data_IF_581071948283
#
_entry.id   IF_581071948283
#
_cell.length_a   1.000
_cell.length_b   1.000
_cell.length_c   1.000
_cell.angle_alpha   90.00
_cell.angle_beta   90.00
_cell.angle_gamma   90.00
#
_symmetry.space_group_name_H-M   'P 1'
#
loop_
_entity.id
_entity.type
_entity.pdbx_description
1 polymer ?
#
# COMPACT_ATOMS: atom_id res chain seq x y z
N UNK A 1 2.75 -7.94 -10.84
CA UNK A 1 1.82 -7.66 -12.19
C UNK A 1 2.61 -6.56 -12.75
N UNK A 2 2.81 -6.96 -14.06
CA UNK A 2 3.26 -6.31 -15.13
C UNK A 2 1.79 -5.53 -15.77
N UNK A 3 2.57 -4.08 -15.51
CA UNK A 3 1.17 -3.21 -16.27
C UNK A 3 2.12 -2.99 -17.76
N UNK A 4 0.35 -2.19 -18.46
CA UNK A 4 1.44 -2.46 -19.95
C UNK A 4 2.24 -0.86 -20.32
N UNK A 5 3.27 -0.23 -20.73
CA UNK A 5 3.87 0.57 -20.81
C UNK A 5 2.91 1.53 -21.82
N UNK A 6 3.10 3.19 -21.08
CA UNK A 6 2.22 4.38 -21.76
C UNK A 6 3.52 5.29 -22.02
N UNK A 7 3.35 5.73 -23.53
CA UNK A 7 4.34 6.25 -24.02
C UNK A 7 3.86 7.59 -23.43
N UNK A 8 4.67 8.97 -23.15
CA UNK A 8 4.31 10.14 -22.81
C UNK A 8 4.51 10.87 -23.86
N UNK A 9 4.60 10.51 -24.68
CA UNK A 9 4.66 11.36 -26.05
C UNK A 9 3.57 12.29 -26.27
N UNK A 10 2.82 11.95 -26.56
CA UNK A 10 1.58 12.52 -26.83
C UNK A 10 0.88 13.60 -26.00
N UNK A 11 0.80 13.41 -24.43
CA UNK A 11 0.84 14.17 -23.26
C UNK A 11 1.62 15.24 -23.47
N UNK A 12 3.06 15.52 -23.62
CA UNK A 12 4.16 16.10 -23.49
C UNK A 12 4.00 16.89 -25.09
N UNK A 13 3.41 16.79 -25.98
CA UNK A 13 2.90 17.50 -27.15
C UNK A 13 4.76 17.28 -27.92
N UNK A 14 4.99 16.16 -27.84
CA UNK A 14 6.33 15.51 -28.51
C UNK A 14 7.57 15.65 -27.87
N UNK A 15 7.41 16.62 -27.10
CA UNK A 15 9.10 17.04 -26.31
C UNK A 15 9.32 15.55 -25.11
N UNK A 16 8.99 14.74 -24.92
CA UNK A 16 9.19 13.67 -24.15
C UNK A 16 8.80 12.07 -25.03
N UNK A 17 9.78 11.20 -24.93
CA UNK A 17 9.31 10.07 -25.65
C UNK A 17 10.00 8.88 -24.62
N UNK A 18 9.66 8.72 -23.36
CA UNK A 18 10.18 7.74 -22.50
C UNK A 18 8.80 7.00 -22.44
N UNK A 19 8.68 5.98 -21.64
CA UNK A 19 7.00 5.55 -20.94
C UNK A 19 7.38 4.98 -19.71
N UNK A 20 6.04 4.93 -19.04
CA UNK A 20 5.58 4.82 -17.86
C UNK A 20 4.85 3.81 -17.42
N UNK A 21 5.24 2.32 -16.47
CA UNK A 21 4.63 1.74 -17.03
C UNK A 21 4.34 1.16 -15.43
N UNK A 22 4.02 2.27 -14.42
CA UNK A 22 3.13 1.98 -13.24
C UNK A 22 2.97 3.40 -12.46
N UNK A 23 2.50 3.18 -11.19
CA UNK A 23 2.07 4.39 -10.28
C UNK A 23 3.13 4.13 -9.37
N UNK A 24 3.92 5.69 -8.97
CA UNK A 24 4.64 5.88 -7.97
C UNK A 24 4.11 6.75 -6.63
N UNK A 25 4.08 7.34 -5.52
CA UNK A 25 4.19 8.09 -4.72
C UNK A 25 5.73 8.82 -4.89
N UNK A 26 4.92 10.17 -4.68
CA UNK A 26 5.89 11.11 -5.07
C UNK A 26 7.37 11.34 -3.68
N UNK A 27 6.16 10.40 -2.33
CA UNK A 27 7.65 10.33 -1.31
C UNK A 27 8.28 9.37 -1.40
N UNK A 28 8.16 8.50 -2.60
CA UNK A 28 9.34 7.32 -2.35
C UNK A 28 9.01 6.85 -4.20
N UNK A 29 9.45 7.95 -5.08
CA UNK A 29 9.17 7.51 -6.63
C UNK A 29 10.09 6.92 -6.86
N UNK A 30 9.75 6.63 -8.01
CA UNK A 30 10.17 5.27 -8.86
C UNK A 30 10.25 5.42 -10.31
N UNK A 31 11.64 5.50 -11.22
CA UNK A 31 12.22 5.63 -12.52
C UNK A 31 11.01 4.67 -13.56
N UNK A 32 10.45 5.61 -14.65
CA UNK A 32 9.41 5.05 -15.47
C UNK A 32 8.24 5.25 -14.92
N UNK A 33 7.34 5.62 -13.58
CA UNK A 33 6.16 5.97 -13.25
C UNK A 33 5.85 7.25 -13.05
N UNK A 34 4.48 7.05 -12.93
CA UNK A 34 3.45 8.08 -12.80
C UNK A 34 3.10 8.44 -11.83
N UNK A 35 3.22 9.88 -11.01
CA UNK A 35 2.78 10.75 -10.09
C UNK A 35 2.10 12.00 -9.85
N UNK A 36 1.34 12.10 -8.76
CA UNK A 36 0.76 14.06 -8.72
C UNK A 36 2.01 14.69 -7.68
N UNK A 37 1.52 16.18 -8.17
CA UNK A 37 1.88 16.84 -6.70
C UNK A 37 0.81 17.66 -6.83
N UNK A 38 0.87 18.18 -5.88
CA UNK A 38 -0.51 19.29 -5.33
C UNK A 38 0.49 20.17 -4.19
N UNK A 39 -0.19 21.60 -4.33
CA UNK A 39 0.38 22.53 -3.12
C UNK A 39 0.49 21.95 -2.13
N UNK A 40 -0.20 21.84 -1.38
CA UNK A 40 0.19 21.28 0.41
C UNK A 40 0.99 20.20 0.33
N UNK A 41 1.84 19.48 -0.72
CA UNK A 41 2.87 18.60 -0.26
C UNK A 41 4.13 19.04 -1.75
N UNK A 42 3.92 20.27 -1.95
CA UNK A 42 4.57 20.80 -3.01
C UNK A 42 6.52 20.31 -2.68
N UNK A 43 6.83 20.38 -1.10
CA UNK A 43 8.23 20.02 -1.03
C UNK A 43 8.95 18.74 -1.00
N UNK A 44 7.24 17.94 -1.61
CA UNK A 44 7.95 16.69 -2.04
C UNK A 44 8.61 16.28 -3.32
N UNK A 45 8.61 17.61 -4.06
CA UNK A 45 9.45 17.67 -4.83
C UNK A 45 10.21 17.21 -5.69
N UNK A 46 11.52 17.71 -4.16
CA UNK A 46 12.72 17.74 -4.20
C UNK A 46 13.32 16.24 -4.11
N UNK A 47 12.67 15.05 -3.99
CA UNK A 47 12.33 13.82 -3.79
C UNK A 47 12.88 13.20 -4.83
N UNK A 48 12.30 14.19 -6.06
CA UNK A 48 12.07 13.43 -7.87
C UNK A 48 14.12 13.73 -8.22
N UNK A 49 15.11 14.12 -7.02
CA UNK A 49 16.39 14.79 -7.38
C UNK A 49 16.93 13.03 -7.59
N UNK A 50 17.41 13.32 -8.85
CA UNK A 50 17.95 11.67 -9.30
C UNK A 50 17.39 10.77 -10.11
N UNK A 51 15.87 11.19 -9.86
CA UNK A 51 14.98 10.67 -10.87
C UNK A 51 14.71 10.49 -12.03
N UNK A 52 14.21 9.87 -13.09
CA UNK A 52 14.42 9.73 -14.15
C UNK A 52 12.88 8.99 -14.69
N UNK A 53 12.71 9.50 -16.54
CA UNK A 53 11.42 9.54 -16.69
C UNK A 53 9.79 8.78 -16.50
N UNK A 54 10.34 10.60 -15.24
CA UNK A 54 8.78 10.11 -14.43
C UNK A 54 7.85 10.83 -15.46
N UNK A 55 6.30 10.63 -15.32
CA UNK A 55 5.53 11.64 -15.85
C UNK A 55 5.12 12.15 -14.08
N UNK A 56 4.77 13.43 -13.99
CA UNK A 56 3.71 14.02 -12.83
C UNK A 56 3.15 14.81 -13.35
N UNK A 57 1.73 14.63 -12.64
CA UNK A 57 1.22 16.17 -12.97
C UNK A 57 0.80 16.69 -12.23
N UNK A 58 0.92 18.10 -12.01
CA UNK A 58 1.38 19.11 -11.36
C UNK A 58 0.61 20.34 -11.31
N UNK A 59 0.28 20.81 -9.20
CA UNK A 59 -0.77 21.76 -9.26
C UNK A 59 0.03 23.06 -10.42
N UNK A 60 -0.85 24.09 -10.92
CA UNK A 60 -0.30 25.00 -11.68
C UNK A 60 0.35 26.18 -10.72
N UNK A 61 1.29 26.77 -10.59
CA UNK A 61 2.13 27.63 -9.80
C UNK A 61 3.01 27.12 -8.47
N UNK A 62 3.29 26.26 -8.88
CA UNK A 62 4.51 25.08 -8.49
C UNK A 62 5.59 25.67 -9.14
N UNK A 63 6.45 25.80 -8.54
CA UNK A 63 7.97 26.09 -9.37
C UNK A 63 8.73 24.66 -8.99
N UNK A 64 9.35 24.34 -10.90
CA UNK A 64 9.90 22.92 -10.90
C UNK A 64 11.53 23.32 -10.93
N UNK A 65 12.56 22.78 -10.48
CA UNK A 65 13.45 23.40 -10.93
C UNK A 65 14.18 22.64 -12.41
N UNK A 66 14.53 23.63 -13.10
CA UNK A 66 15.05 22.96 -14.73
C UNK A 66 15.96 21.73 -14.63
N UNK A 67 16.49 21.36 -14.21
CA UNK A 67 17.37 19.76 -13.65
C UNK A 67 16.19 18.94 -13.49
N UNK A 68 15.39 19.08 -13.04
CA UNK A 68 13.94 18.10 -13.26
C UNK A 68 12.87 17.80 -14.28
N UNK A 69 13.20 19.12 -14.69
CA UNK A 69 12.82 19.27 -16.10
C UNK A 69 12.75 18.54 -17.40
N UNK A 70 14.86 18.29 -17.18
CA UNK A 70 14.79 18.01 -18.57
C UNK A 70 15.11 15.90 -18.71
N UNK A 71 14.61 15.44 -17.13
CA UNK A 71 14.30 14.01 -17.15
C UNK A 71 13.11 13.92 -16.77
N UNK A 72 12.06 14.51 -16.65
CA UNK A 72 10.67 14.36 -16.55
C UNK A 72 10.29 15.12 -17.09
N UNK A 73 8.45 14.73 -17.56
CA UNK A 73 7.52 14.91 -17.87
C UNK A 73 6.69 15.82 -16.55
N UNK A 74 6.33 17.08 -16.59
CA UNK A 74 5.88 17.75 -16.34
C UNK A 74 4.37 18.26 -16.70
N UNK A 75 3.02 17.75 -15.90
CA UNK A 75 1.95 17.98 -16.83
C UNK A 75 1.08 19.13 -15.66
N UNK A 76 1.51 20.38 -16.34
CA UNK A 76 1.09 21.56 -15.25
C UNK A 76 -0.65 21.61 -15.60
N UNK A 77 -1.30 21.57 -14.40
CA UNK A 77 -3.29 21.14 -14.21
C UNK A 77 -3.66 22.04 -13.01
N UNK A 78 -4.82 22.13 -13.07
CA UNK A 78 -5.33 22.96 -11.22
C UNK A 78 -5.97 21.26 -10.41
N UNK A 79 -6.23 20.10 -11.30
CA UNK A 79 -6.41 18.98 -10.34
C UNK A 79 -5.69 17.92 -10.84
N UNK A 80 -4.42 18.07 -10.16
CA UNK A 80 -3.42 16.95 -10.26
C UNK A 80 -4.00 15.35 -9.51
N UNK A 81 -4.53 15.40 -8.75
CA UNK A 81 -5.12 14.00 -8.27
C UNK A 81 -5.85 13.84 -8.96
N UNK A 82 -6.59 14.75 -9.80
CA UNK A 82 -7.88 13.84 -10.79
C UNK A 82 -7.36 13.97 -11.92
N UNK A 83 -6.40 14.01 -12.27
CA UNK A 83 -5.72 13.88 -13.47
C UNK A 83 -4.55 12.56 -13.75
N UNK A 84 -3.99 12.13 -12.20
CA UNK A 84 -3.67 11.36 -12.16
C UNK A 84 -4.17 10.10 -12.18
N UNK A 85 -5.36 10.16 -11.66
CA UNK A 85 -6.78 9.53 -11.26
C UNK A 85 -6.93 8.31 -12.87
N UNK A 86 -7.41 9.90 -13.70
CA UNK A 86 -8.02 9.29 -14.80
C UNK A 86 -6.59 8.23 -15.60
N UNK A 87 -5.63 8.83 -15.89
CA UNK A 87 -4.72 8.29 -15.94
C UNK A 87 -4.28 7.17 -15.83
N UNK A 88 -4.13 6.57 -14.45
CA UNK A 88 -4.13 5.03 -13.47
C UNK A 88 -5.25 4.29 -13.99
N UNK A 89 -6.71 5.31 -14.07
CA UNK A 89 -7.61 4.17 -14.33
C UNK A 89 -7.82 3.39 -15.71
N UNK A 90 -7.01 3.82 -16.63
CA UNK A 90 -6.88 2.87 -17.75
C UNK A 90 -5.69 1.75 -17.35
N UNK A 91 -4.81 1.68 -16.60
CA UNK A 91 -4.58 0.59 -16.24
C UNK A 91 -5.12 -0.94 -15.62
N UNK A 92 -6.06 0.23 -14.60
CA UNK A 92 -7.28 -0.58 -13.73
C UNK A 92 -8.20 -1.30 -14.15
N UNK A 93 -8.39 -0.68 -15.52
CA UNK A 93 -9.47 -1.11 -16.20
C UNK A 93 -8.82 -2.19 -17.42
N UNK A 94 -7.99 -2.20 -17.84
CA UNK A 94 -7.26 -3.42 -18.59
C UNK A 94 -6.95 -4.60 -17.45
N UNK A 95 -6.71 -4.44 -16.45
CA UNK A 95 -6.58 -5.60 -15.33
C UNK A 95 -7.74 -6.08 -14.65
N UNK A 96 -8.86 -5.33 -14.39
CA UNK A 96 -9.79 -5.71 -14.12
C UNK A 96 -10.78 -6.34 -15.45
N UNK A 97 -10.48 -5.58 -16.76
CA UNK A 97 -11.12 -6.88 -18.22
C UNK A 97 -10.61 -8.16 -17.72
N UNK A 98 -9.42 -7.84 -17.89
CA UNK A 98 -7.85 -8.96 -17.95
C UNK A 98 -8.89 -10.30 -17.08
N UNK A 99 -8.96 -9.93 -15.72
CA UNK A 99 -9.15 -10.61 -14.29
C UNK A 99 -10.54 -11.07 -14.34
N UNK A 100 -11.63 -10.88 -15.25
CA UNK A 100 -13.49 -11.35 -15.33
C UNK A 100 -13.24 -12.08 -16.48
N UNK A 101 -12.02 -12.44 -17.05
CA UNK A 101 -11.89 -13.58 -17.95
C UNK A 101 -11.26 -14.86 -17.37
N UNK A 102 -10.71 -14.42 -16.19
CA UNK A 102 -9.83 -15.57 -15.56
C UNK A 102 -10.59 -16.75 -14.64
N UNK A 103 -10.72 -17.73 -14.22
CA UNK A 103 -11.26 -18.83 -13.47
C UNK A 103 -10.56 -18.93 -12.09
N UNK A 104 -11.47 -19.29 -11.18
CA UNK A 104 -10.88 -19.76 -10.17
C UNK A 104 -11.28 -21.61 -10.22
N UNK A 105 -10.36 -22.23 -9.83
CA UNK A 105 -9.97 -23.45 -9.34
C UNK A 105 -10.88 -23.99 -8.30
N UNK A 106 -11.72 -24.71 -7.98
CA UNK A 106 -12.71 -25.24 -6.90
C UNK A 106 -11.37 -26.51 -6.27
N UNK A 107 -10.80 -26.49 -5.21
CA UNK A 107 -9.67 -27.67 -5.09
C UNK A 107 -10.80 -28.91 -3.82
N UNK A 108 -9.74 -29.85 -3.84
CA UNK A 108 -11.29 -31.03 -3.31
C UNK A 108 -11.09 -30.26 -1.69
N UNK A 109 -10.62 -29.71 -0.54
CA UNK A 109 -10.81 -29.39 0.22
C UNK A 109 -11.73 -28.18 0.53
N UNK A 110 -12.29 -27.70 -0.84
CA UNK A 110 -13.20 -26.48 -0.67
C UNK A 110 -12.42 -25.09 -0.77
N UNK A 111 -11.24 -24.89 -1.23
CA UNK A 111 -10.50 -23.70 -1.10
C UNK A 111 -10.84 -23.46 -2.64
N UNK A 112 -10.86 -22.44 -3.00
CA UNK A 112 -10.78 -21.41 -4.69
C UNK A 112 -9.41 -20.77 -5.11
N UNK A 113 -8.72 -21.60 -6.06
CA UNK A 113 -7.82 -20.97 -5.99
C UNK A 113 -7.53 -20.27 -7.96
N UNK A 114 -6.91 -18.60 -7.92
CA UNK A 114 -7.15 -18.38 -9.32
C UNK A 114 -6.17 -18.71 -10.26
N UNK A 115 -6.21 -17.95 -11.18
CA UNK A 115 -4.52 -18.54 -12.25
C UNK A 115 -3.41 -18.04 -11.83
N UNK A 116 -2.24 -18.64 -12.15
CA UNK A 116 -1.25 -18.62 -11.55
C UNK A 116 -0.39 -18.38 -10.69
N UNK A 117 -1.58 -18.93 -9.42
CA UNK A 117 -1.09 -19.16 -7.91
C UNK A 117 0.43 -19.93 -7.99
N UNK A 118 1.56 -19.38 -7.21
CA UNK A 118 2.56 -20.01 -7.15
C UNK A 118 2.32 -20.11 -5.55
N UNK A 119 2.99 -21.63 -5.37
CA UNK A 119 2.65 -22.40 -3.61
C UNK A 119 4.00 -22.68 -3.73
N UNK A 120 4.99 -22.01 -2.54
CA UNK A 120 6.02 -23.04 -1.85
C UNK A 120 5.42 -24.54 -1.38
N UNK A 121 7.01 -24.89 -0.79
CA UNK A 121 6.69 -26.39 -0.29
C UNK A 121 5.56 -26.56 0.80
N UNK A 122 4.92 -27.57 1.48
CA UNK A 122 4.01 -27.88 2.55
C UNK A 122 3.16 -26.80 2.57
N UNK A 123 2.69 -26.30 1.90
CA UNK A 123 1.77 -24.81 2.36
C UNK A 123 0.61 -25.71 2.57
N UNK A 124 -0.08 -25.18 3.42
CA UNK A 124 -1.56 -25.56 4.00
C UNK A 124 -2.83 -24.55 3.49
N UNK A 125 -3.27 -24.53 3.00
CA UNK A 125 -4.74 -24.19 3.33
C UNK A 125 -5.57 -24.61 3.31
N UNK A 126 -6.65 -24.23 4.32
CA UNK A 126 -7.81 -24.68 4.71
C UNK A 126 -9.25 -24.22 4.05
N UNK A 127 -10.23 -24.96 4.31
CA UNK A 127 -11.66 -25.25 3.23
C UNK A 127 -11.84 -23.56 3.33
N UNK A 128 -12.80 -22.99 2.18
CA UNK A 128 -13.47 -21.56 2.57
C UNK A 128 -12.44 -20.55 2.28
N UNK A 129 -11.43 -20.99 2.07
CA UNK A 129 -10.02 -19.72 1.41
C UNK A 129 -10.30 -19.05 0.15
N UNK A 130 -9.65 -18.15 -0.41
CA UNK A 130 -10.38 -17.80 -1.78
C UNK A 130 -8.50 -16.82 -1.83
N UNK A 131 -7.78 -17.35 -2.95
CA UNK A 131 -6.24 -17.44 -3.23
C UNK A 131 -6.76 -16.49 -4.68
N UNK A 132 -6.55 -15.60 -4.77
CA UNK A 132 -6.40 -14.22 -6.18
C UNK A 132 -5.46 -14.78 -6.99
N UNK A 133 -5.65 -14.62 -8.40
CA UNK A 133 -4.73 -14.26 -9.43
C UNK A 133 -3.96 -14.09 -9.24
N UNK A 134 -2.34 -14.52 -9.69
CA UNK A 134 -0.84 -14.29 -9.06
C UNK A 134 -0.44 -13.94 -8.12
N UNK A 135 -1.17 -15.00 -7.27
CA UNK A 135 -0.74 -14.31 -5.61
C UNK A 135 0.94 -15.80 -5.23
N UNK A 136 1.48 -15.04 -4.77
CA UNK A 136 2.84 -15.76 -4.70
C UNK A 136 2.67 -16.37 -2.74
N UNK A 137 2.58 -17.49 -2.02
CA UNK A 137 2.80 -18.05 -0.95
C UNK A 137 3.82 -18.96 -0.97
N UNK A 138 4.65 -18.18 -0.16
CA UNK A 138 6.12 -18.95 0.74
C UNK A 138 6.36 -20.68 1.31
N UNK A 139 6.82 -20.74 1.34
CA UNK A 139 7.26 -22.32 2.00
C UNK A 139 6.41 -22.73 3.32
N UNK A 140 5.85 -23.43 3.91
CA UNK A 140 5.37 -23.52 5.58
C UNK A 140 4.33 -22.59 5.49
N UNK A 141 3.90 -21.77 4.62
CA UNK A 141 2.38 -21.01 5.19
C UNK A 141 1.66 -21.70 5.82
N UNK A 142 0.56 -21.63 6.06
CA UNK A 142 -0.14 -21.85 7.12
C UNK A 142 -1.72 -20.57 6.73
N UNK A 143 -2.72 -21.43 5.73
CA UNK A 143 -3.98 -19.81 5.28
C UNK A 143 -5.07 -20.89 6.14
N UNK A 144 -5.71 -20.57 7.01
CA UNK A 144 -6.58 -20.71 8.08
C UNK A 144 -8.14 -20.41 6.87
N UNK A 145 -9.11 -21.19 7.91
CA UNK A 145 -10.49 -21.18 7.11
C UNK A 145 -10.88 -19.65 6.90
N UNK A 146 -11.67 -19.16 5.23
CA UNK A 146 -11.91 -18.11 5.08
C UNK A 146 -11.22 -16.88 5.00
N UNK A 147 -9.97 -17.47 5.05
CA UNK A 147 -8.61 -15.96 4.83
C UNK A 147 -9.04 -15.99 3.00
N UNK A 148 -8.72 -14.74 2.89
CA UNK A 148 -8.78 -14.08 1.31
C UNK A 148 -7.50 -13.18 0.67
N UNK A 149 -6.87 -13.92 0.11
CA UNK A 149 -5.56 -13.04 -0.39
C UNK A 149 -5.65 -13.08 -1.90
N UNK A 150 -5.78 -11.67 -2.06
CA UNK A 150 -5.33 -10.87 -3.52
C UNK A 150 -4.33 -9.99 -3.47
N UNK A 151 -3.82 -9.91 -5.34
CA UNK A 151 -2.74 -8.94 -5.12
C UNK A 151 -1.19 -8.73 -4.31
N UNK A 152 -1.27 -10.03 -3.41
CA UNK A 152 -0.11 -10.16 -2.63
C UNK A 152 0.70 -11.06 -2.80
N UNK A 153 2.08 -10.83 -2.42
CA UNK A 153 3.11 -12.15 -2.11
C UNK A 153 3.30 -12.08 -0.80
N UNK A 154 3.55 -13.40 -0.15
CA UNK A 154 3.57 -13.38 0.82
C UNK A 154 5.21 -14.22 1.34
N UNK A 155 5.88 -14.19 2.45
CA UNK A 155 7.05 -15.10 2.29
C UNK A 155 7.09 -16.64 3.37
N UNK A 156 7.88 -17.27 3.57
CA UNK A 156 7.80 -18.32 4.36
C UNK A 156 7.53 -18.26 5.35
N UNK A 157 7.03 -19.35 6.42
CA UNK A 157 6.15 -19.95 7.57
C UNK A 157 5.16 -18.40 7.92
N UNK A 158 4.17 -18.07 6.58
CA UNK A 158 3.19 -17.15 6.70
C UNK A 158 2.24 -18.07 7.05
N UNK A 159 1.27 -17.44 8.36
CA UNK A 159 0.24 -17.77 8.70
C UNK A 159 -1.09 -16.22 8.51
N UNK A 160 -1.78 -16.39 7.95
CA UNK A 160 -3.02 -15.73 7.98
C UNK A 160 -4.21 -16.54 8.73
N UNK A 161 -4.55 -15.61 9.40
CA UNK A 161 -5.89 -15.52 10.45
C UNK A 161 -7.15 -16.41 9.92
N UNK A 162 -8.11 -16.69 10.40
CA UNK A 162 -9.60 -16.99 9.71
C UNK A 162 -10.44 -16.04 9.30
N UNK A 163 -10.99 -15.94 8.36
CA UNK A 163 -11.94 -14.57 7.49
C UNK A 163 -10.75 -13.54 7.70
N UNK A 164 -9.44 -13.43 7.70
CA UNK A 164 -9.07 -12.05 6.84
C UNK A 164 -8.81 -11.87 5.78
N UNK A 165 -8.80 -11.04 5.17
CA UNK A 165 -8.19 -10.26 4.09
C UNK A 165 -7.39 -9.14 3.79
N UNK A 166 -6.38 -9.60 3.04
CA UNK A 166 -5.23 -9.37 2.31
C UNK A 166 -5.50 -8.96 0.71
N UNK A 167 -4.71 -7.57 0.57
CA UNK A 167 -4.77 -6.94 -0.69
C UNK A 167 -6.13 -6.41 -1.45
N UNK A 168 -6.96 -5.73 -0.28
CA UNK A 168 -8.23 -5.46 -0.74
C UNK A 168 -8.16 -4.19 -1.20
N UNK A 169 -8.68 -3.64 -2.23
CA UNK A 169 -8.92 -1.45 -2.49
C UNK A 169 -8.30 -0.75 -1.56
N UNK A 170 -7.48 0.33 -1.66
CA UNK A 170 -8.01 1.08 -0.80
C UNK A 170 -8.97 2.38 -1.04
N UNK A 171 -9.73 2.38 0.20
CA UNK A 171 -10.49 3.76 0.47
C UNK A 171 -9.86 5.13 0.15
N UNK A 172 -9.48 5.62 -1.43
CA UNK A 172 -8.89 6.37 -1.19
C UNK A 172 -9.56 7.56 -2.40
N UNK A 173 -10.36 8.33 -2.52
CA UNK A 173 -11.14 8.99 -2.76
C UNK A 173 -10.61 10.95 -3.80
N UNK A 174 -10.72 11.09 -4.52
CA UNK A 174 -10.76 12.36 -5.38
C UNK A 174 -12.24 12.54 -5.42
N UNK A 175 -12.05 14.01 -5.88
CA UNK A 175 -13.50 14.89 -6.68
C UNK A 175 -13.33 15.22 -8.47
N UNK A 176 -14.30 14.84 -8.99
CA UNK A 176 -14.71 15.16 -10.10
C UNK A 176 -14.65 16.56 -10.21
N UNK A 177 -14.81 17.32 -11.62
CA UNK A 177 -15.46 18.35 -12.17
C UNK A 177 -16.49 19.39 -11.50
N UNK A 178 -17.34 18.29 -10.93
CA UNK A 178 -18.66 18.66 -10.60
C UNK A 178 -18.47 18.37 -9.08
N UNK A 179 -17.43 18.05 -8.52
CA UNK A 179 -16.68 17.98 -6.75
C UNK A 179 -18.17 16.63 -6.44
N UNK A 180 -18.07 15.46 -7.51
CA UNK A 180 -18.66 13.74 -6.88
C UNK A 180 -17.58 13.41 -6.46
N UNK A 181 -17.56 12.58 -5.30
CA UNK A 181 -16.91 12.12 -5.18
C UNK A 181 -16.45 10.92 -6.39
N UNK A 182 -15.30 10.40 -6.44
CA UNK A 182 -14.55 8.88 -7.22
C UNK A 182 -13.40 8.36 -6.76
N UNK A 183 -13.47 7.20 -6.72
CA UNK A 183 -12.68 6.28 -6.33
C UNK A 183 -11.00 6.36 -7.11
N UNK A 184 -10.30 6.76 -6.03
CA UNK A 184 -8.98 6.22 -7.30
C UNK A 184 -8.43 5.03 -7.09
N UNK A 185 -8.34 4.21 -8.22
CA UNK A 185 -7.67 2.62 -8.02
C UNK A 185 -6.44 2.70 -8.00
N UNK A 186 -6.40 1.29 -6.90
CA UNK A 186 -5.22 1.02 -6.24
C UNK A 186 -4.44 0.08 -7.11
N UNK A 187 -3.21 0.32 -7.48
CA UNK A 187 -2.47 -0.62 -8.40
C UNK A 187 -1.16 -1.01 -7.75
N UNK A 188 -0.50 -0.79 -6.23
CA UNK A 188 0.32 -1.66 -5.62
C UNK A 188 -0.12 -2.87 -5.45
N UNK A 189 0.68 -3.60 -4.50
CA UNK A 189 0.35 -4.82 -3.87
C UNK A 189 0.58 -4.78 -2.33
N UNK A 190 0.56 -5.86 -1.84
CA UNK A 190 0.54 -6.59 -0.42
C UNK A 190 2.18 -7.27 -0.28
N UNK A 191 2.90 -6.48 0.02
CA UNK A 191 4.12 -7.64 -0.06
C UNK A 191 4.31 -7.91 1.50
N UNK A 192 4.95 -9.41 1.75
CA UNK A 192 4.70 -9.64 2.89
C UNK A 192 5.84 -10.72 3.52
N UNK A 193 7.08 -10.69 4.09
CA UNK A 193 7.97 -11.08 4.77
C UNK A 193 7.92 -12.45 5.11
N UNK A 194 9.08 -13.44 5.84
CA UNK A 194 9.10 -14.03 6.03
C UNK A 194 8.27 -14.53 7.54
N UNK A 195 7.84 -14.98 8.51
CA UNK A 195 7.53 -15.68 9.39
C UNK A 195 6.34 -14.52 10.35
N UNK A 196 5.64 -13.87 9.38
CA UNK A 196 4.29 -13.07 9.67
C UNK A 196 3.23 -13.67 10.12
N UNK A 197 2.75 -13.49 11.16
CA UNK A 197 1.43 -13.42 11.56
C UNK A 197 -0.09 -12.63 11.77
N UNK A 198 -0.88 -12.90 10.65
CA UNK A 198 -1.96 -12.30 10.97
C UNK A 198 -3.08 -12.83 11.19
N UNK A 199 -3.77 -12.27 12.27
CA UNK A 199 -4.71 -12.66 13.24
C UNK A 199 -6.35 -12.40 12.37
N UNK A 200 -7.30 -13.24 13.25
CA UNK A 200 -8.23 -13.16 12.64
C UNK A 200 -9.38 -11.68 12.01
N UNK A 201 -9.68 -11.53 11.11
CA UNK A 201 -10.16 -10.76 10.48
C UNK A 201 -9.90 -9.14 9.92
N UNK A 202 -8.32 -9.60 10.44
CA UNK A 202 -8.31 -8.38 9.99
C UNK A 202 -7.30 -8.14 8.67
N UNK A 203 -7.91 -6.57 8.29
CA UNK A 203 -7.78 -6.26 6.77
C UNK A 203 -6.57 -5.59 6.56
N UNK A 204 -6.00 -6.17 5.39
CA UNK A 204 -4.63 -5.40 4.52
C UNK A 204 -5.20 -4.58 3.65
N UNK A 205 -4.91 -3.53 3.29
CA UNK A 205 -4.84 -2.93 1.68
C UNK A 205 -4.04 -2.84 0.54
N UNK A 206 -3.92 -3.02 0.14
CA UNK A 206 -2.83 -2.89 -1.32
C UNK A 206 -2.86 -1.46 -1.13
N UNK A 207 -1.45 -0.99 -2.01
CA UNK A 207 -0.68 0.14 -1.95
C UNK A 207 -1.09 0.71 -3.40
N UNK A 208 -1.48 2.23 -3.29
CA UNK A 208 -2.12 2.94 -4.53
C UNK A 208 -1.65 2.87 -5.11
N UNK A 209 -0.59 3.53 -4.84
CA UNK A 209 1.16 4.25 -6.24
C UNK A 209 2.23 3.41 -5.74
N UNK A 210 2.56 2.99 -4.57
CA UNK A 210 3.42 1.86 -3.93
C UNK A 210 2.64 0.67 -3.47
N UNK A 211 3.74 -0.22 -3.08
CA UNK A 211 2.93 -1.44 -1.93
C UNK A 211 2.54 -1.37 -0.41
N UNK A 212 1.85 -1.65 0.38
CA UNK A 212 1.93 -1.82 1.31
C UNK A 212 2.77 -2.88 1.77
N UNK A 213 3.84 -2.84 2.81
CA UNK A 213 4.95 -3.74 2.75
C UNK A 213 4.68 -3.90 4.55
N UNK A 214 4.88 -5.54 4.50
CA UNK A 214 5.22 -5.65 6.14
C UNK A 214 6.19 -6.87 5.97
N UNK A 215 7.25 -6.39 6.95
CA UNK A 215 8.69 -6.89 7.06
C UNK A 215 8.47 -8.57 8.02
N UNK A 216 9.78 -9.11 8.04
CA UNK A 216 9.66 -10.19 8.65
C UNK A 216 9.04 -10.13 10.22
N UNK A 217 8.85 -11.58 10.63
CA UNK A 217 8.04 -11.78 12.43
C UNK A 217 7.22 -10.13 12.71
N UNK A 218 6.63 -9.62 11.79
CA UNK A 218 6.00 -8.76 12.18
C UNK A 218 4.42 -9.61 13.05
N UNK A 219 4.06 -9.24 13.68
CA UNK A 219 2.50 -9.71 14.32
C UNK A 219 1.67 -8.65 14.39
N UNK A 220 0.37 -8.99 13.63
CA UNK A 220 -1.02 -8.51 13.63
C UNK A 220 -2.00 -9.33 14.03
N UNK A 221 -2.19 -9.02 15.76
CA UNK A 221 -3.83 -9.23 16.00
C UNK A 221 -5.09 -8.78 15.27
N UNK A 222 -6.16 -9.68 16.00
CA UNK A 222 -7.39 -9.85 15.35
C UNK A 222 -7.96 -8.55 15.02
N UNK A 223 -8.17 -8.18 14.52
CA UNK A 223 -9.82 -7.32 14.01
C UNK A 223 -8.98 -5.87 13.59
N UNK A 224 -7.66 -6.17 13.41
CA UNK A 224 -6.80 -4.84 13.45
C UNK A 224 -7.12 -4.32 11.49
N UNK A 225 -7.23 -2.92 11.41
CA UNK A 225 -6.78 -2.51 9.74
C UNK A 225 -5.66 -1.96 9.22
N UNK A 226 -5.09 -2.60 8.38
CA UNK A 226 -3.81 -1.93 7.92
C UNK A 226 -3.97 -1.40 6.65
N UNK A 227 -3.78 0.26 6.62
CA UNK A 227 -4.25 0.89 5.29
C UNK A 227 -2.82 0.81 4.07
N UNK A 228 -3.52 1.54 2.88
CA UNK A 228 -2.76 1.12 1.74
C UNK A 228 -1.22 1.83 2.53
N UNK A 229 -0.34 1.66 1.34
CA UNK A 229 0.99 1.71 1.63
C UNK A 229 1.71 2.16 2.42
N UNK A 230 1.41 1.21 3.63
CA UNK A 230 1.99 1.15 4.78
C UNK A 230 3.01 0.62 4.90
N UNK A 231 4.11 1.11 5.70
CA UNK A 231 5.33 0.21 6.24
C UNK A 231 5.59 -0.28 7.36
N UNK A 232 5.18 -1.35 7.75
CA UNK A 232 5.77 -2.13 9.14
C UNK A 232 7.13 -2.92 8.95
N UNK A 233 8.14 -2.16 9.63
CA UNK A 233 9.40 -3.15 9.64
C UNK A 233 9.60 -4.16 10.68
N UNK A 234 10.62 -4.75 10.55
CA UNK A 234 11.17 -6.31 11.28
C UNK A 234 10.81 -6.38 12.31
N UNK A 235 9.63 -7.18 13.43
CA UNK A 235 9.27 -7.08 14.86
C UNK A 235 8.14 -6.19 15.09
N UNK A 236 8.08 -5.72 14.09
CA UNK A 236 6.50 -4.56 14.77
C UNK A 236 5.22 -5.69 15.87
N UNK A 237 4.85 -5.27 16.00
CA UNK A 237 3.78 -5.84 17.27
C UNK A 237 2.89 -4.83 16.91
N UNK A 238 1.60 -5.80 16.01
CA UNK A 238 0.17 -4.39 16.18
C UNK A 238 -0.69 -5.58 17.18
N UNK A 239 -1.19 -4.72 18.08
CA UNK A 239 -1.95 -5.81 18.84
C UNK A 239 -4.05 -5.77 18.36
N UNK A 240 -4.78 -6.11 18.75
CA UNK A 240 -6.17 -6.32 18.57
C UNK A 240 -6.53 -4.98 18.01
N UNK A 241 -7.21 -4.75 17.14
CA UNK A 241 -8.54 -4.13 17.18
C UNK A 241 -7.64 -2.78 16.57
N UNK A 242 -6.12 -2.61 16.46
CA UNK A 242 -5.73 -1.32 16.46
C UNK A 242 -6.45 -0.93 14.33
N UNK A 243 -5.95 -0.04 14.25
CA UNK A 243 -6.47 0.83 12.98
C UNK A 243 -5.31 1.90 12.46
N UNK A 244 -5.01 1.58 11.52
CA UNK A 244 -3.25 2.18 10.95
C UNK A 244 -4.69 3.12 9.97
N UNK A 245 -3.80 4.35 9.92
CA UNK A 245 -4.59 5.16 8.47
C UNK A 245 -3.12 4.98 7.53
N UNK A 246 -3.49 5.26 6.21
CA UNK A 246 -2.76 4.74 4.86
C UNK A 246 -0.85 5.90 5.38
N UNK A 247 0.09 5.18 4.42
CA UNK A 247 1.39 5.80 4.44
C UNK A 247 2.23 5.80 5.77
N UNK A 248 1.66 5.41 6.93
CA UNK A 248 2.34 5.06 8.25
C UNK A 248 3.52 4.51 7.87
N UNK A 249 4.50 4.34 8.56
CA UNK A 249 5.89 4.04 8.82
C UNK A 249 6.11 3.58 10.35
N UNK A 250 5.68 2.05 10.77
CA UNK A 250 6.12 1.56 11.96
C UNK A 250 7.62 0.89 11.96
N UNK A 251 8.44 1.52 12.63
CA UNK A 251 9.64 1.15 12.03
C UNK A 251 10.30 -0.41 13.29
N UNK A 252 11.08 -0.66 13.26
CA UNK A 252 11.42 -1.74 13.78
C UNK A 252 11.28 -1.93 15.21
N UNK A 253 10.85 -3.07 15.78
CA UNK A 253 9.85 -3.25 17.09
C UNK A 253 9.29 -2.18 17.79
N UNK A 254 9.01 -1.58 17.28
CA UNK A 254 7.79 -0.80 17.24
C UNK A 254 6.49 -2.02 17.65
N UNK A 255 5.62 -1.35 18.84
CA UNK A 255 4.71 -1.92 19.39
C UNK A 255 3.47 -1.14 19.38
N UNK A 256 2.26 -1.32 19.15
CA UNK A 256 1.04 -0.66 18.71
C UNK A 256 -0.17 -1.54 19.86
N UNK A 257 -0.45 -0.57 20.61
CA UNK A 257 -1.36 -1.48 22.11
C UNK A 257 -2.65 -1.74 21.61
N UNK A 258 -3.65 -2.22 22.12
CA UNK A 258 -5.00 -2.79 21.76
C UNK A 258 -6.02 -1.25 21.53
N UNK A 259 -6.90 -1.69 20.32
CA UNK A 259 -7.71 -0.13 19.81
C UNK A 259 -7.00 0.80 19.66
N UNK A 260 -5.76 1.04 19.60
CA UNK A 260 -4.86 2.12 19.33
C UNK A 260 -5.38 2.94 17.75
N UNK A 261 -5.42 4.16 17.37
CA UNK A 261 -5.73 4.75 16.29
C UNK A 261 -4.76 5.44 15.45
N UNK A 262 -4.19 5.64 14.58
CA UNK A 262 -2.51 5.99 13.77
C UNK A 262 -3.48 6.66 12.62
N UNK A 263 -2.96 8.06 12.68
CA UNK A 263 -3.23 9.21 11.88
C UNK A 263 -2.28 8.71 10.42
N UNK A 264 -3.00 9.21 9.75
CA UNK A 264 -2.23 8.72 8.47
C UNK A 264 -1.03 9.55 8.36
N UNK A 265 -0.12 9.36 7.26
CA UNK A 265 1.18 9.94 7.17
C UNK A 265 2.14 10.06 8.40
N UNK A 266 2.04 9.24 9.32
CA UNK A 266 3.06 9.57 10.31
C UNK A 266 4.33 8.49 10.69
N UNK A 267 5.03 8.70 11.53
CA UNK A 267 5.94 7.48 11.38
C UNK A 267 5.89 7.29 13.41
N UNK A 268 5.97 6.41 13.24
CA UNK A 268 6.48 4.94 14.94
C UNK A 268 8.15 4.96 15.08
N UNK A 269 8.33 5.42 15.56
CA UNK A 269 9.89 5.23 15.74
C UNK A 269 10.31 3.90 16.52
N UNK A 270 11.25 3.46 16.04
CA UNK A 270 12.16 2.45 16.74
C UNK A 270 12.26 2.18 17.85
N UNK A 271 11.68 0.69 18.53
CA UNK A 271 11.16 0.58 19.74
C UNK A 271 10.45 1.31 20.50
N UNK A 272 9.59 2.12 19.53
CA UNK A 272 8.05 3.55 20.43
C UNK A 272 7.20 2.35 20.83
N UNK A 273 6.70 3.00 21.84
CA UNK A 273 5.53 2.40 22.37
C UNK A 273 4.06 3.10 22.50
N UNK A 274 3.11 2.41 21.45
CA UNK A 274 1.77 3.26 21.78
C UNK A 274 0.99 2.46 22.39
N UNK A 275 0.69 2.96 23.35
CA UNK A 275 -0.60 2.31 24.67
C UNK A 275 -1.84 2.31 24.14
N UNK A 276 -2.87 1.38 24.68
CA UNK A 276 -3.84 0.72 24.49
C UNK A 276 -4.04 1.94 24.40
N UNK A 277 -5.82 2.63 22.92
CA UNK A 277 -6.61 3.38 22.95
C UNK A 277 -6.45 4.63 22.46
N UNK A 278 -4.35 4.28 22.70
CA UNK A 278 -4.19 5.93 22.38
C UNK A 278 -4.64 6.73 20.87
N UNK A 279 -5.23 7.82 20.62
CA UNK A 279 -5.15 8.51 19.12
C UNK A 279 -3.79 9.13 19.25
N UNK A 280 -3.10 8.51 17.92
CA UNK A 280 -1.69 9.40 17.38
C UNK A 280 -1.74 10.11 16.40
N UNK A 281 -1.41 11.11 16.69
CA UNK A 281 -1.77 12.50 15.58
C UNK A 281 -1.31 12.58 15.07
N UNK A 282 0.64 12.45 15.61
CA UNK A 282 2.22 12.94 15.33
C UNK A 282 2.97 11.76 15.04
N UNK A 283 4.16 12.24 14.65
CA UNK A 283 5.16 11.22 14.96
C UNK A 283 5.68 10.74 16.02
N UNK A 284 6.03 9.63 16.41
CA UNK A 284 6.87 8.99 18.00
C UNK A 284 8.14 8.99 17.79
N UNK A 285 8.99 9.34 18.05
CA UNK A 285 10.24 9.19 18.51
C UNK A 285 10.62 7.89 18.75
N UNK A 286 11.73 7.43 18.35
CA UNK A 286 12.53 6.25 18.38
C UNK A 286 12.56 5.85 20.60
N UNK A 287 12.31 5.01 20.91
CA UNK A 287 12.37 4.61 22.04
C UNK A 287 10.96 5.46 23.16
N UNK A 288 10.54 5.72 22.71
CA UNK A 288 9.12 6.87 23.23
C UNK A 288 8.17 6.33 23.74
N UNK A 289 7.28 6.24 24.64
CA UNK A 289 5.85 5.85 25.09
C UNK A 289 5.17 7.02 25.08
N UNK A 290 4.03 6.97 24.11
CA UNK A 290 2.89 7.62 24.10
C UNK A 290 1.67 6.81 24.49
N UNK A 291 0.70 7.67 25.14
CA UNK A 291 -0.88 7.33 25.36
C UNK A 291 -1.92 8.18 25.05
N UNK A 292 -2.57 8.24 25.40
CA UNK A 292 -3.93 8.75 25.61
C UNK A 292 -4.57 9.37 24.16
N UNK A 293 -5.37 9.90 24.50
CA UNK A 293 -6.08 10.81 22.96
C UNK A 293 -6.62 12.25 23.31
N UNK A 294 -5.34 13.38 22.24
CA UNK A 294 -4.73 13.00 21.28
C UNK A 294 -3.42 12.15 22.60
N UNK A 295 -2.98 11.44 21.54
CA UNK A 295 -1.54 10.55 22.46
C UNK A 295 -0.45 11.72 22.31
N UNK A 296 0.35 11.43 23.85
CA UNK A 296 1.30 12.23 24.53
C UNK A 296 2.06 11.82 24.73
N UNK A 297 3.81 11.80 24.99
CA UNK A 297 4.62 11.03 25.90
C UNK A 297 3.88 10.68 27.41
N UNK A 298 4.26 9.27 27.43
CA UNK A 298 4.29 8.86 29.35
C UNK A 298 5.59 8.97 29.97
N UNK A 299 5.44 9.47 30.43
CA UNK A 299 7.06 9.20 31.71
C UNK A 299 6.52 8.51 32.53
N UNK A 300 7.39 7.34 32.70
CA UNK A 300 6.60 6.55 33.71
C UNK A 300 7.80 7.21 35.30
N UNK A 301 6.81 7.63 36.41
CA UNK A 301 7.58 8.04 37.42
C UNK A 301 8.89 7.40 38.41
#
# INVERSE_FOLDING_TARGET
MRMKSINVSRLSGGKYSFEVNGPSYVGRPKDHTVMYVAKKIEATISNLSGRKACLVFIEDGISVPEELEKENCFIRTKTPQKDYADFVSQWAEEIEQRDRCRKYCLQENGAFLGENVTLGSSVWIEPGCVIGHDVVIGDHAHIHSGARLFHCKVGAGFVAGENCTIGTEAFILTMDMDKNLIHMPSLGQVIIGDHVEIGPHVTVSRGTAGDTVIDDYVKIDALSCISHDDVLHRNVEVAGGVTIGGFVELKERAFVGIHAVLRNRITVGENAFVGMGAVVTKNVQPGITVVGNPAKPFHRK
#
